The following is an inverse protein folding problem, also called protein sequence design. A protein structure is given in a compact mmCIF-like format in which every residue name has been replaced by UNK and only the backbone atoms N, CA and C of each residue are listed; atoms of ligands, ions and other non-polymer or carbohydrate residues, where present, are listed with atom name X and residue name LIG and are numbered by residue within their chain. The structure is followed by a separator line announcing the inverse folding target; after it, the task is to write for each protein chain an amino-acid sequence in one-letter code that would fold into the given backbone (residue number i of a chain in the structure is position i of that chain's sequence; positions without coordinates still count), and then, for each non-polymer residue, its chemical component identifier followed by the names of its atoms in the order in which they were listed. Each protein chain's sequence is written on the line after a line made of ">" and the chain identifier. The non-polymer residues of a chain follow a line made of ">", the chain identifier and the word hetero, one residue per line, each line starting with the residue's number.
data_IF_484431553175
#
_entry.id   IF_484431553175
#
_cell.length_a   1.000
_cell.length_b   1.000
_cell.length_c   1.000
_cell.angle_alpha   90.00
_cell.angle_beta   90.00
_cell.angle_gamma   90.00
#
_symmetry.space_group_name_H-M   'P 1'
#
loop_
_entity.id
_entity.type
_entity.pdbx_description
1 polymer ?
#
# COMPACT_ATOMS: atom_id res chain seq x y z
N UNK A 1 -8.36 42.64 -4.31
CA UNK A 1 -8.32 41.44 -4.08
C UNK A 1 -7.54 40.52 -3.22
N UNK A 2 -7.96 40.51 -1.58
CA UNK A 2 -7.04 39.65 -0.81
C UNK A 2 -6.72 38.18 -1.27
N UNK A 3 -5.37 38.41 -1.84
CA UNK A 3 -4.67 36.46 -1.84
C UNK A 3 -5.50 35.84 -0.42
N UNK A 4 -6.74 34.86 -0.89
CA UNK A 4 -6.71 33.71 0.45
C UNK A 4 -5.60 33.00 0.55
N UNK A 5 -4.95 33.28 1.78
CA UNK A 5 -4.16 32.28 2.51
C UNK A 5 -4.36 31.25 2.03
N UNK A 6 -2.44 30.11 1.08
CA UNK A 6 -2.75 29.14 0.79
C UNK A 6 -2.98 28.16 2.09
N UNK A 7 -4.34 27.25 1.67
CA UNK A 7 -4.37 26.13 2.87
C UNK A 7 -3.25 25.36 3.01
N UNK A 8 -2.81 24.71 1.78
CA UNK A 8 -2.27 23.87 1.20
C UNK A 8 -0.38 23.97 1.63
N UNK A 9 0.32 22.99 1.86
CA UNK A 9 1.78 23.25 2.14
C UNK A 9 2.20 22.51 1.04
N UNK A 10 3.74 22.84 0.87
CA UNK A 10 4.55 22.34 -0.39
C UNK A 10 4.80 20.94 0.00
N UNK A 11 4.35 19.87 -0.56
CA UNK A 11 4.87 18.47 -0.91
C UNK A 11 6.13 18.05 -0.98
N UNK A 12 6.94 17.87 0.54
CA UNK A 12 8.43 17.40 0.96
C UNK A 12 8.18 16.22 1.01
N UNK A 13 9.60 15.63 1.58
CA UNK A 13 10.08 14.75 1.12
C UNK A 13 9.41 13.54 2.65
N UNK A 14 8.84 14.98 3.92
CA UNK A 14 8.65 14.14 4.87
C UNK A 14 6.73 13.70 4.52
N UNK A 15 6.34 14.64 4.02
CA UNK A 15 4.82 14.20 3.26
C UNK A 15 4.29 13.12 2.51
N UNK A 16 5.67 12.98 1.73
CA UNK A 16 5.86 11.38 0.78
C UNK A 16 5.64 10.60 1.28
N UNK A 17 7.02 10.50 2.45
CA UNK A 17 7.22 9.21 3.41
C UNK A 17 6.00 8.91 4.32
N UNK A 18 5.51 9.61 5.02
CA UNK A 18 4.20 9.31 5.77
C UNK A 18 2.53 9.23 4.70
N UNK A 19 3.01 9.68 3.01
CA UNK A 19 1.66 9.21 2.31
C UNK A 19 2.10 7.40 1.98
N UNK A 20 3.22 7.48 1.87
CA UNK A 20 4.03 6.09 1.45
C UNK A 20 3.25 5.33 2.69
N UNK A 21 3.89 5.85 3.96
CA UNK A 21 3.73 4.89 5.85
C UNK A 21 2.08 4.39 5.47
N UNK A 22 1.28 5.48 5.10
CA UNK A 22 -0.33 5.54 5.26
C UNK A 22 -0.91 4.59 4.36
N UNK A 23 -0.38 4.14 2.95
CA UNK A 23 -0.81 3.56 1.95
C UNK A 23 -0.35 2.22 2.33
N UNK A 24 1.26 1.97 2.13
CA UNK A 24 1.42 0.47 2.04
C UNK A 24 1.71 0.02 3.89
N UNK A 25 1.10 0.82 4.57
CA UNK A 25 1.55 0.06 5.59
C UNK A 25 -0.51 -0.06 6.27
N UNK A 26 -0.96 0.17 5.24
CA UNK A 26 -2.77 0.08 5.45
C UNK A 26 -3.21 -1.50 5.04
N UNK A 27 -3.73 -2.51 6.21
CA UNK A 27 -4.31 -3.12 6.25
C UNK A 27 -5.62 -3.24 5.50
N UNK A 28 -6.36 -2.44 5.82
CA UNK A 28 -7.72 -2.10 5.20
C UNK A 28 -7.75 -0.82 4.67
N UNK A 29 -8.75 -0.28 3.50
CA UNK A 29 -9.19 1.08 3.29
C UNK A 29 -10.49 1.20 3.20
N UNK A 30 -11.32 2.03 3.18
CA UNK A 30 -11.98 3.00 2.66
C UNK A 30 -12.39 3.01 1.38
N UNK A 31 -13.04 2.26 0.39
CA UNK A 31 -12.85 2.17 -1.10
C UNK A 31 -14.46 2.88 -1.53
N UNK A 32 -14.63 4.31 -2.30
CA UNK A 32 -15.34 4.57 -2.53
C UNK A 32 -15.36 4.44 -4.26
N UNK A 33 -16.28 3.79 -4.69
CA UNK A 33 -16.70 3.74 -6.32
C UNK A 33 -17.96 4.28 -6.75
N UNK A 34 -18.42 4.68 -8.06
CA UNK A 34 -19.44 5.55 -7.99
C UNK A 34 -20.41 4.16 -8.68
N UNK A 35 -21.61 3.75 -7.93
CA UNK A 35 -22.47 2.90 -8.29
C UNK A 35 -23.57 3.35 -9.55
N UNK A 36 -23.41 2.24 -10.49
CA UNK A 36 -24.26 2.26 -11.57
C UNK A 36 -25.95 2.60 -11.14
N UNK A 37 -26.49 3.56 -11.97
CA UNK A 37 -28.12 3.86 -12.24
C UNK A 37 -28.26 4.38 -10.52
N UNK A 38 -27.62 4.80 -9.38
CA UNK A 38 -27.59 5.20 -8.55
C UNK A 38 -28.17 7.12 -8.82
N UNK A 39 -28.16 7.31 -9.93
CA UNK A 39 -28.32 8.80 -9.62
C UNK A 39 -26.99 9.72 -9.33
N UNK A 40 -25.34 9.00 -9.47
CA UNK A 40 -24.16 9.33 -9.14
C UNK A 40 -24.20 9.51 -7.43
N UNK A 41 -24.77 8.78 -6.61
CA UNK A 41 -23.80 8.23 -5.62
C UNK A 41 -23.06 7.43 -5.17
N UNK A 42 -21.74 8.19 -4.30
CA UNK A 42 -20.83 7.19 -4.39
C UNK A 42 -21.33 6.10 -2.90
N UNK A 43 -20.80 4.92 -3.37
CA UNK A 43 -21.26 3.66 -2.68
C UNK A 43 -19.49 3.46 -2.29
N UNK A 44 -19.78 3.63 -0.67
CA UNK A 44 -18.18 3.30 -0.15
C UNK A 44 -18.38 1.73 0.58
N UNK A 45 -16.92 1.27 0.65
CA UNK A 45 -17.38 -0.36 0.59
C UNK A 45 -15.52 -0.39 1.88
N UNK A 46 -15.45 -1.43 2.62
CA UNK A 46 -14.36 -1.70 3.30
C UNK A 46 -13.46 -3.02 2.45
N UNK A 47 -12.58 -2.58 2.05
CA UNK A 47 -11.79 -3.61 1.24
C UNK A 47 -10.29 -3.59 1.67
N UNK A 48 -9.41 -4.62 2.08
CA UNK A 48 -8.06 -5.30 2.42
C UNK A 48 -7.60 -4.54 1.08
N UNK A 49 -6.18 -3.90 1.21
CA UNK A 49 -5.19 -3.21 0.84
C UNK A 49 -3.99 -4.20 0.63
N UNK A 50 -3.70 -4.71 -0.66
CA UNK A 50 -2.41 -5.03 -1.13
C UNK A 50 -1.49 -4.29 -1.78
N UNK A 51 0.17 -4.15 -2.09
CA UNK A 51 0.58 -3.33 -2.85
C UNK A 51 1.47 -4.25 -3.92
N UNK A 52 1.39 -3.91 -5.39
CA UNK A 52 2.35 -4.47 -6.00
C UNK A 52 3.68 -4.13 -5.86
N UNK A 53 4.99 -4.52 -6.92
CA UNK A 53 5.82 -3.76 -6.67
C UNK A 53 6.82 -2.86 -6.78
N UNK A 54 5.84 -2.01 -7.62
CA UNK A 54 5.94 -0.99 -8.68
C UNK A 54 4.73 0.19 -7.10
N UNK A 55 4.58 -0.22 -5.82
CA UNK A 55 4.16 0.39 -5.19
C UNK A 55 2.34 0.85 -5.21
N UNK A 56 1.64 0.68 -6.73
CA UNK A 56 0.56 0.31 -6.34
C UNK A 56 -0.44 -0.53 -5.79
N UNK A 57 -1.54 0.33 -5.06
CA UNK A 57 -2.27 -0.14 -4.25
C UNK A 57 -3.11 -1.41 -5.04
N UNK A 58 -3.62 -2.73 -4.36
CA UNK A 58 -4.30 -3.69 -5.01
C UNK A 58 -5.43 -4.38 -4.15
N UNK A 59 -6.63 -4.57 -4.50
CA UNK A 59 -7.78 -4.66 -4.04
C UNK A 59 -7.74 -6.54 -4.38
N UNK A 60 -8.67 -7.52 -4.01
CA UNK A 60 -9.48 -8.79 -4.19
C UNK A 60 -10.55 -8.76 -3.95
N UNK A 61 -11.62 -8.84 -5.03
CA UNK A 61 -12.90 -8.70 -4.64
C UNK A 61 -13.42 -9.55 -5.59
N UNK A 62 -14.80 -10.21 -4.37
CA UNK A 62 -15.99 -10.88 -5.43
C UNK A 62 -16.40 -10.06 -6.64
N UNK A 63 -16.34 -10.92 -7.55
CA UNK A 63 -17.54 -10.08 -8.94
C UNK A 63 -19.24 -9.95 -8.27
N UNK A 64 -19.20 -10.67 -7.03
CA UNK A 64 -20.61 -10.40 -6.92
C UNK A 64 -21.10 -9.59 -6.02
N UNK A 65 -20.39 -8.65 -5.54
CA UNK A 65 -19.80 -7.57 -4.67
C UNK A 65 -20.32 -5.71 -5.62
N UNK A 66 -21.26 -4.65 -4.81
CA UNK A 66 -21.85 -3.54 -5.08
C UNK A 66 -20.36 -3.06 -6.19
N UNK A 67 -19.11 -3.21 -5.23
CA UNK A 67 -18.08 -2.07 -5.48
C UNK A 67 -17.58 -2.82 -6.99
N UNK A 68 -17.48 -4.21 -7.12
CA UNK A 68 -17.07 -4.83 -8.09
C UNK A 68 -17.77 -4.34 -9.54
N UNK A 69 -19.39 -4.29 -9.42
CA UNK A 69 -20.17 -3.85 -10.35
C UNK A 69 -19.67 -2.23 -10.71
N UNK A 70 -19.68 -1.33 -9.44
CA UNK A 70 -19.59 -0.39 -9.61
C UNK A 70 -18.07 -0.10 -10.30
N UNK A 71 -16.60 -0.78 -10.36
CA UNK A 71 -16.00 -0.53 -11.21
C UNK A 71 -15.83 -1.03 -12.55
N UNK A 72 -16.44 -2.01 -12.70
CA UNK A 72 -16.38 -2.72 -13.84
C UNK A 72 -17.56 -1.52 -14.78
N UNK A 73 -18.32 -0.63 -14.33
CA UNK A 73 -18.54 0.22 -15.17
C UNK A 73 -18.29 1.70 -15.69
N UNK A 74 -17.61 2.11 -13.99
CA UNK A 74 -16.62 3.24 -13.78
C UNK A 74 -15.33 2.99 -13.17
N UNK A 75 -14.27 3.07 -13.86
CA UNK A 75 -13.02 2.73 -13.40
C UNK A 75 -12.68 3.87 -12.17
N UNK A 76 -13.15 4.80 -12.21
CA UNK A 76 -13.37 6.14 -10.93
C UNK A 76 -13.23 5.67 -9.80
N UNK A 77 -12.49 5.20 -9.03
CA UNK A 77 -12.59 5.00 -7.79
C UNK A 77 -11.67 5.99 -6.37
N UNK A 78 -11.81 6.36 -5.14
CA UNK A 78 -11.38 6.75 -3.88
C UNK A 78 -10.96 5.67 -2.83
N UNK A 79 -9.65 5.62 -2.83
CA UNK A 79 -9.25 4.85 -1.76
C UNK A 79 -8.78 5.77 -0.86
N UNK A 80 -9.46 5.69 1.06
CA UNK A 80 -9.07 6.34 2.13
C UNK A 80 -8.27 4.92 3.04
N UNK A 81 -7.01 5.62 3.15
CA UNK A 81 -6.11 4.93 4.02
C UNK A 81 -5.79 5.90 5.48
N UNK A 82 -5.41 5.40 6.42
CA UNK A 82 -5.16 6.10 8.09
C UNK A 82 -6.39 5.82 9.23
N UNK A 83 -5.94 5.31 10.00
CA UNK A 83 -6.49 4.90 11.04
C UNK A 83 -6.22 5.81 12.09
N UNK A 84 -7.72 6.31 12.69
CA UNK A 84 -7.93 6.83 14.18
C UNK A 84 -7.12 5.96 15.30
N UNK A 85 -6.42 6.68 16.48
CA UNK A 85 -6.82 6.13 17.25
C UNK A 85 -6.81 6.40 18.23
N UNK A 86 -6.55 6.82 19.47
CA UNK A 86 -7.13 7.60 20.87
C UNK A 86 -7.03 8.75 20.75
N UNK A 87 -8.67 9.52 20.88
CA UNK A 87 -8.68 10.87 20.85
C UNK A 87 -9.20 11.05 19.59
N UNK A 88 -9.10 12.44 19.58
CA UNK A 88 -9.70 13.22 18.51
C UNK A 88 -9.40 12.74 17.09
N UNK A 89 -10.44 11.90 16.42
CA UNK A 89 -10.00 11.46 15.27
C UNK A 89 -9.57 11.94 13.90
N UNK A 90 -9.86 13.46 13.55
CA UNK A 90 -9.18 14.47 13.12
C UNK A 90 -7.75 14.75 13.24
N UNK A 91 -7.19 14.73 14.88
CA UNK A 91 -5.77 14.63 14.72
C UNK A 91 -4.61 14.19 14.29
N UNK A 92 -5.31 12.24 13.53
CA UNK A 92 -5.10 11.30 13.17
C UNK A 92 -4.75 11.57 11.77
N UNK A 93 -3.02 11.37 11.03
CA UNK A 93 -3.33 11.75 9.66
C UNK A 93 -3.73 10.47 8.76
N UNK A 94 -4.20 10.49 7.68
CA UNK A 94 -4.92 9.85 6.70
C UNK A 94 -4.62 10.67 5.16
N UNK A 95 -4.64 9.60 4.38
CA UNK A 95 -4.86 10.08 3.02
C UNK A 95 -5.66 9.28 1.91
N UNK A 96 -6.35 10.17 1.35
CA UNK A 96 -7.21 9.66 -0.02
C UNK A 96 -6.57 9.43 -1.39
N UNK A 97 -6.43 8.62 -2.03
CA UNK A 97 -6.38 8.61 -2.68
C UNK A 97 -7.10 8.24 -4.30
N UNK A 98 -7.29 9.19 -5.02
CA UNK A 98 -8.03 9.26 -6.29
C UNK A 98 -7.31 8.29 -7.26
N UNK A 99 -8.04 7.38 -7.69
CA UNK A 99 -7.38 6.50 -8.37
C UNK A 99 -8.23 6.07 -10.09
N UNK A 100 -8.17 5.37 -10.97
CA UNK A 100 -8.49 4.53 -11.56
C UNK A 100 -8.36 3.05 -11.14
N UNK A 101 -9.37 1.79 -11.30
CA UNK A 101 -9.40 0.63 -11.01
C UNK A 101 -9.06 -0.22 -12.33
N UNK A 102 -8.19 -0.79 -12.45
CA UNK A 102 -8.03 -1.68 -13.25
C UNK A 102 -8.15 -3.14 -13.28
N UNK A 103 -8.67 -4.09 -13.44
CA UNK A 103 -8.39 -5.33 -13.85
C UNK A 103 -7.68 -6.29 -14.06
N UNK A 104 -6.96 -6.59 -13.03
CA UNK A 104 -5.98 -7.66 -13.41
C UNK A 104 -6.60 -8.95 -14.24
N UNK A 105 -6.20 -9.58 -15.18
CA UNK A 105 -6.60 -10.88 -16.17
C UNK A 105 -5.38 -12.05 -15.41
N UNK A 106 -6.81 -13.03 -15.14
CA UNK A 106 -6.19 -14.00 -14.49
C UNK A 106 -4.87 -15.19 -14.72
N UNK A 107 -4.87 -15.07 -15.58
CA UNK A 107 -3.54 -15.79 -16.97
C UNK A 107 -2.45 -14.94 -16.97
N UNK A 108 -2.21 -13.94 -16.46
CA UNK A 108 -1.29 -12.76 -16.70
C UNK A 108 -0.39 -13.23 -15.81
N UNK A 109 1.04 -12.96 -15.79
CA UNK A 109 2.24 -12.99 -14.72
C UNK A 109 2.17 -11.93 -14.14
N UNK A 110 1.19 -11.04 -13.79
CA UNK A 110 0.88 -9.69 -13.00
C UNK A 110 0.32 -10.54 -11.79
N UNK A 111 -1.12 -11.27 -12.87
CA UNK A 111 -1.69 -11.85 -11.38
C UNK A 111 -0.98 -12.81 -10.38
N UNK A 112 -0.11 -13.45 -10.85
CA UNK A 112 0.56 -14.63 -10.30
C UNK A 112 1.60 -13.64 -9.23
N UNK A 113 2.18 -12.95 -9.48
CA UNK A 113 3.16 -12.27 -8.48
C UNK A 113 1.97 -11.66 -7.53
N UNK A 114 1.16 -10.80 -7.86
CA UNK A 114 0.53 -10.20 -7.12
C UNK A 114 -0.60 -10.89 -6.04
N UNK A 115 -1.14 -12.15 -6.38
CA UNK A 115 -1.80 -13.23 -5.56
C UNK A 115 -0.46 -13.53 -4.73
N UNK A 116 0.59 -13.98 -4.87
CA UNK A 116 1.44 -14.41 -3.96
C UNK A 116 1.66 -13.27 -2.88
N UNK A 117 2.27 -11.94 -3.32
CA UNK A 117 2.06 -11.33 -2.17
C UNK A 117 1.21 -10.59 -1.36
N UNK A 118 -0.16 -10.68 -2.09
CA UNK A 118 -1.31 -10.17 -1.23
C UNK A 118 -1.36 -11.49 -0.43
N UNK A 119 -1.41 -12.70 -0.58
CA UNK A 119 -1.64 -13.94 0.43
C UNK A 119 -0.33 -13.97 1.40
N UNK A 120 0.79 -13.68 1.20
CA UNK A 120 1.84 -13.31 1.95
C UNK A 120 1.59 -12.24 3.11
N UNK A 121 0.96 -10.68 2.85
CA UNK A 121 0.16 -10.04 3.47
C UNK A 121 -0.76 -10.35 4.38
N UNK A 122 -1.56 -11.12 3.52
CA UNK A 122 -3.14 -11.09 4.30
C UNK A 122 -3.23 -12.79 3.98
N UNK A 123 -2.76 -13.64 5.17
CA UNK A 123 -3.09 -15.24 5.04
C UNK A 123 -4.11 -15.49 4.87
N UNK A 124 -5.26 -15.06 5.77
CA UNK A 124 -6.34 -15.46 5.56
C UNK A 124 -7.54 -15.27 4.31
N UNK A 125 -6.57 -14.70 3.41
CA UNK A 125 -7.10 -14.56 1.70
C UNK A 125 -6.92 -16.05 0.65
N UNK A 126 -5.95 -16.93 1.34
CA UNK A 126 -6.19 -18.05 1.31
C UNK A 126 -6.98 -19.11 0.75
N UNK A 127 -8.25 -18.60 1.73
CA UNK A 127 -9.25 -19.63 1.82
C UNK A 127 -10.11 -19.04 0.63
N UNK A 128 -10.31 -17.99 -0.14
CA UNK A 128 -10.98 -17.12 -1.22
C UNK A 128 -10.07 -16.83 -2.52
N UNK A 129 -9.18 -16.59 -2.64
CA UNK A 129 -7.94 -15.84 -3.48
C UNK A 129 -8.30 -16.33 -5.10
N UNK A 130 -8.37 -17.94 -4.76
CA UNK A 130 -8.66 -18.27 -6.20
C UNK A 130 -9.78 -18.91 -6.58
N UNK A 131 -11.37 -18.24 -5.68
CA UNK A 131 -12.40 -18.91 -6.38
C UNK A 131 -12.70 -17.71 -7.68
N UNK A 132 -13.53 -18.70 -8.47
CA UNK A 132 -14.01 -17.80 -9.74
C UNK A 132 -14.56 -16.55 -9.81
N UNK A 133 -15.37 -16.47 -8.85
CA UNK A 133 -16.08 -15.21 -8.63
C UNK A 133 -14.66 -14.09 -7.99
N UNK A 134 -13.88 -14.37 -7.36
CA UNK A 134 -12.93 -13.29 -6.74
C UNK A 134 -11.80 -12.66 -8.01
N UNK A 135 -11.33 -11.95 -8.13
CA UNK A 135 -10.79 -10.64 -8.87
C UNK A 135 -9.90 -9.60 -8.71
N UNK A 136 -8.50 -9.22 -8.66
CA UNK A 136 -7.55 -8.18 -8.57
C UNK A 136 -7.64 -7.15 -9.31
N UNK A 137 -7.89 -6.13 -8.77
CA UNK A 137 -7.77 -4.81 -9.38
C UNK A 137 -6.45 -3.92 -9.06
N UNK A 138 -6.10 -3.36 -9.76
CA UNK A 138 -4.91 -2.27 -9.24
C UNK A 138 -5.67 -0.94 -9.19
N UNK A 139 -5.09 -0.30 -8.24
CA UNK A 139 -5.58 0.90 -8.31
C UNK A 139 -4.68 2.11 -8.30
N UNK A 140 -4.11 2.53 -9.95
CA UNK A 140 -3.90 3.33 -10.25
C UNK A 140 -3.60 4.52 -9.77
N UNK A 141 -2.78 5.57 -9.10
CA UNK A 141 -3.00 6.26 -8.67
C UNK A 141 -2.62 7.71 -9.76
N UNK A 142 -4.42 8.64 -9.27
CA UNK A 142 -3.77 9.47 -10.08
C UNK A 142 -3.06 11.09 -9.24
N UNK A 143 -4.05 11.19 -7.99
CA UNK A 143 -3.78 12.13 -7.12
C UNK A 143 -3.64 11.62 -6.03
N UNK A 144 -2.89 11.95 -4.43
CA UNK A 144 -3.67 12.25 -3.37
C UNK A 144 -3.48 13.32 -2.45
N UNK A 145 -4.91 13.34 -1.58
CA UNK A 145 -4.96 13.96 -0.65
C UNK A 145 -4.20 13.50 0.78
N UNK A 146 -3.23 14.11 1.01
CA UNK A 146 -2.67 13.64 2.65
C UNK A 146 -3.11 15.19 3.39
N UNK A 147 -3.93 14.43 4.31
CA UNK A 147 -4.17 15.31 5.77
C UNK A 147 -2.66 14.97 6.74
N UNK A 148 -1.94 14.90 7.51
CA UNK A 148 -1.01 14.77 8.13
C UNK A 148 -1.51 14.80 9.71
N UNK A 149 -2.36 15.48 10.22
CA UNK A 149 -2.90 16.14 11.34
C UNK A 149 -3.71 17.55 11.26
N UNK A 150 -3.87 18.13 12.76
CA UNK A 150 -3.84 19.81 12.38
C UNK A 150 -3.22 20.70 11.69
N UNK A 151 -3.74 21.42 10.51
CA UNK A 151 -3.13 22.22 9.93
C UNK A 151 -2.01 21.77 8.79
N UNK A 152 -1.71 20.13 8.94
CA UNK A 152 -1.07 19.81 7.35
C UNK A 152 -1.99 19.17 6.37
N UNK A 153 -1.45 19.91 5.78
CA UNK A 153 -2.14 19.45 4.20
C UNK A 153 -1.51 19.31 2.78
N UNK A 154 -1.96 18.30 2.38
CA UNK A 154 -0.95 18.43 0.93
C UNK A 154 -1.23 17.46 0.26
N UNK A 155 -1.23 18.23 -1.46
CA UNK A 155 -1.70 17.36 -2.70
C UNK A 155 -0.19 16.72 -3.22
N UNK A 156 -0.52 15.21 -3.43
CA UNK A 156 0.49 14.48 -4.41
C UNK A 156 0.29 14.42 -5.34
N UNK A 157 1.09 14.26 -6.71
CA UNK A 157 0.87 13.31 -7.27
C UNK A 157 0.25 12.28 -7.78
N UNK A 158 0.45 11.57 -8.87
CA UNK A 158 0.89 9.71 -9.20
C UNK A 158 2.49 9.55 -8.62
N UNK A 159 3.00 10.36 -9.58
CA UNK A 159 4.66 9.87 -9.61
C UNK A 159 4.92 10.19 -8.05
N UNK A 160 4.76 10.97 -6.78
CA UNK A 160 4.75 10.72 -5.72
C UNK A 160 4.16 9.47 -4.88
N UNK A 161 3.39 8.70 -5.13
CA UNK A 161 2.73 7.57 -4.88
C UNK A 161 3.48 6.15 -5.23
N UNK A 162 3.70 6.14 -6.50
CA UNK A 162 4.35 5.27 -7.30
C UNK A 162 5.79 4.58 -7.12
N UNK A 163 6.48 4.19 -7.01
CA UNK A 163 8.23 3.60 -7.34
C UNK A 163 8.51 3.00 -8.38
N UNK A 164 9.50 4.56 -9.52
CA UNK A 164 9.71 4.12 -10.30
C UNK A 164 11.27 3.47 -9.77
N UNK A 165 11.80 2.21 -10.45
CA UNK A 165 13.02 1.94 -10.16
C UNK A 165 13.36 1.23 -10.97
N UNK A 166 14.70 0.92 -11.82
CA UNK A 166 15.53 -0.09 -12.70
C UNK A 166 15.21 -1.88 -11.94
N UNK A 167 15.20 -1.45 -10.42
CA UNK A 167 15.58 -2.82 -9.85
C UNK A 167 14.14 -3.76 -10.10
N UNK A 168 12.70 -2.98 -10.25
CA UNK A 168 11.81 -3.60 -9.86
C UNK A 168 11.53 -5.06 -10.42
N UNK A 169 11.69 -5.03 -11.81
CA UNK A 169 11.64 -6.21 -12.81
C UNK A 169 12.44 -7.55 -11.74
N UNK A 170 13.64 -7.44 -11.32
CA UNK A 170 14.72 -8.28 -10.81
C UNK A 170 14.16 -8.53 -9.30
N UNK A 171 13.64 -7.14 -8.29
CA UNK A 171 13.01 -7.16 -7.51
C UNK A 171 12.07 -8.61 -6.99
N UNK A 172 10.96 -7.97 -8.25
CA UNK A 172 9.75 -8.98 -8.49
C UNK A 172 10.30 -10.59 -8.61
N UNK A 173 11.26 -10.82 -9.50
CA UNK A 173 11.95 -12.14 -9.74
C UNK A 173 12.43 -12.80 -8.21
N UNK A 174 12.94 -12.37 -7.58
CA UNK A 174 13.93 -12.60 -6.31
C UNK A 174 13.15 -12.71 -4.95
N UNK A 175 11.88 -11.51 -5.13
CA UNK A 175 11.25 -11.53 -3.73
C UNK A 175 10.94 -12.50 -2.86
N UNK A 176 10.31 -13.69 -3.17
CA UNK A 176 9.73 -14.91 -2.24
C UNK A 176 11.08 -15.22 -1.77
N UNK A 177 12.13 -15.82 -2.71
CA UNK A 177 13.60 -16.26 -1.73
C UNK A 177 13.97 -15.23 -0.93
N UNK A 178 14.35 -14.04 -0.95
CA UNK A 178 14.65 -12.81 -0.08
C UNK A 178 14.16 -12.80 0.97
N UNK A 179 12.70 -12.88 0.86
CA UNK A 179 11.65 -12.92 2.09
C UNK A 179 11.91 -14.40 2.72
N UNK A 180 11.74 -15.35 2.07
CA UNK A 180 12.30 -16.66 2.63
C UNK A 180 13.46 -17.03 4.00
N UNK A 181 14.60 -16.38 3.09
CA UNK A 181 15.67 -16.42 3.50
C UNK A 181 15.68 -15.23 5.47
N UNK A 182 15.26 -13.66 4.48
CA UNK A 182 15.08 -13.22 5.78
C UNK A 182 14.29 -13.77 6.74
N UNK A 183 13.08 -14.17 6.56
CA UNK A 183 12.71 -14.30 8.03
C UNK A 183 12.92 -16.11 8.14
N UNK A 184 13.67 -16.97 7.79
CA UNK A 184 14.60 -17.99 8.50
C UNK A 184 15.49 -18.10 9.26
N UNK A 185 16.37 -16.92 8.80
CA UNK A 185 17.75 -17.16 9.17
C UNK A 185 18.15 -15.59 9.60
N UNK A 186 16.98 -14.73 9.80
CA UNK A 186 17.47 -13.01 10.27
C UNK A 186 16.44 -12.54 11.03
N UNK A 187 15.85 -13.88 11.76
CA UNK A 187 14.55 -12.78 12.48
C UNK A 187 14.39 -11.85 13.62
N UNK A 188 15.98 -11.56 14.26
CA UNK A 188 16.15 -10.71 15.15
C UNK A 188 16.50 -9.25 14.09
N UNK A 189 16.78 -9.38 12.77
CA UNK A 189 16.96 -8.16 12.01
C UNK A 189 15.83 -7.73 11.85
N UNK A 190 14.63 -8.39 11.26
CA UNK A 190 13.13 -8.25 11.38
C UNK A 190 12.80 -7.63 12.42
N UNK A 191 12.60 -7.79 13.53
CA UNK A 191 12.53 -7.81 14.81
C UNK A 191 12.55 -6.22 15.05
N UNK A 192 13.87 -5.98 14.87
CA UNK A 192 14.63 -4.72 14.92
C UNK A 192 14.28 -4.00 14.02
N UNK A 193 14.06 -4.08 12.68
CA UNK A 193 13.38 -3.08 11.87
C UNK A 193 12.07 -2.64 11.97
N UNK A 194 10.98 -3.83 12.72
CA UNK A 194 9.74 -3.35 13.02
C UNK A 194 10.30 -1.93 14.48
N UNK A 195 10.29 -2.86 15.34
CA UNK A 195 10.20 -2.44 16.57
C UNK A 195 11.01 -0.92 16.76
N UNK A 196 11.99 -0.91 15.96
CA UNK A 196 13.34 0.39 16.16
C UNK A 196 13.07 1.23 15.01
N UNK A 197 12.57 0.97 13.79
CA UNK A 197 12.90 1.91 12.50
C UNK A 197 11.41 1.76 12.70
N UNK A 198 10.11 1.39 12.40
CA UNK A 198 8.87 1.54 12.50
C UNK A 198 7.79 1.99 13.73
N UNK A 199 8.72 1.63 14.87
CA UNK A 199 7.64 1.82 16.12
C UNK A 199 6.83 1.59 16.23
N UNK A 200 7.47 -0.01 15.80
CA UNK A 200 6.10 -1.56 16.15
C UNK A 200 6.35 -2.14 17.55
N UNK A 201 5.00 -2.44 17.95
CA UNK A 201 5.24 -3.26 19.27
C UNK A 201 6.69 -4.05 19.24
N UNK A 202 6.29 -4.64 20.36
CA UNK A 202 7.04 -6.00 20.33
C UNK A 202 6.14 -6.93 19.91
N UNK A 203 6.79 -8.17 19.12
CA UNK A 203 6.21 -9.05 18.37
C UNK A 203 6.79 -10.16 17.10
N UNK A 204 6.45 -10.99 17.07
CA UNK A 204 6.77 -12.25 16.26
C UNK A 204 7.01 -11.75 14.15
N UNK A 205 7.72 -10.45 14.48
CA UNK A 205 7.64 -9.65 12.64
C UNK A 205 8.14 -10.29 11.88
N UNK A 206 7.23 -10.60 10.55
CA UNK A 206 7.63 -11.32 9.29
C UNK A 206 7.92 -10.12 8.60
N UNK A 207 8.97 -10.31 7.68
CA UNK A 207 9.01 -9.55 6.52
C UNK A 207 7.76 -10.09 5.41
N UNK A 208 7.04 -9.35 4.72
CA UNK A 208 5.45 -9.73 3.59
C UNK A 208 5.77 -9.67 2.66
N UNK A 209 6.50 -8.32 2.01
CA UNK A 209 6.45 -7.45 0.80
C UNK A 209 8.43 -6.96 0.86
N UNK A 210 8.68 -6.77 -0.35
CA UNK A 210 9.49 -6.30 -0.40
C UNK A 210 10.06 -5.73 -1.99
N UNK A 211 9.92 -4.29 -1.90
CA UNK A 211 10.01 -3.69 -3.20
C UNK A 211 11.24 -2.25 -2.88
N UNK A 212 11.25 -1.70 -4.55
CA UNK A 212 12.83 -0.89 -4.42
C UNK A 212 12.47 -0.31 -3.18
N UNK A 213 11.93 0.68 -2.96
CA UNK A 213 11.55 1.45 -1.85
C UNK A 213 11.89 1.08 -0.32
N UNK A 214 11.41 0.25 0.12
CA UNK A 214 11.46 -0.55 1.33
C UNK A 214 10.63 -2.18 1.68
N UNK A 215 10.47 -2.20 2.45
CA UNK A 215 10.25 -3.38 3.33
C UNK A 215 8.69 -3.24 3.57
N UNK A 216 8.10 -4.66 3.80
CA UNK A 216 6.50 -4.40 4.78
C UNK A 216 6.63 -5.63 5.73
N UNK A 217 6.29 -5.42 6.88
CA UNK A 217 6.42 -6.01 7.86
C UNK A 217 5.10 -6.09 8.81
N UNK A 218 5.08 -7.65 8.47
CA UNK A 218 3.27 -7.98 9.64
C UNK A 218 3.66 -8.67 11.19
N UNK A 219 2.87 -8.26 11.83
CA UNK A 219 2.80 -9.23 13.22
C UNK A 219 1.38 -9.31 13.44
N UNK A 220 0.86 -10.89 13.36
CA UNK A 220 -0.75 -11.00 13.49
C UNK A 220 -1.29 -9.78 11.98
N UNK A 221 -2.27 -9.31 12.92
CA UNK A 221 -3.21 -8.33 12.20
C UNK A 221 -2.87 -6.77 11.75
N UNK A 222 -1.13 -6.09 12.23
CA UNK A 222 -0.05 -5.34 12.09
C UNK A 222 0.31 -5.09 11.29
N UNK A 223 0.23 -4.57 10.44
CA UNK A 223 1.59 -4.33 9.50
C UNK A 223 1.94 -2.90 9.27
N UNK A 224 3.49 -2.70 9.41
CA UNK A 224 4.21 -1.59 9.33
C UNK A 224 5.11 -1.58 7.65
N UNK A 225 5.49 -0.22 6.93
CA UNK A 225 6.15 0.40 6.02
C UNK A 225 7.53 0.44 6.51
N UNK A 226 8.51 0.05 6.65
CA UNK A 226 9.84 0.35 6.49
C UNK A 226 10.18 1.19 5.15
N UNK A 227 10.72 2.22 4.99
CA UNK A 227 11.29 2.94 3.49
C UNK A 227 12.79 2.63 4.01
N UNK A 228 13.21 2.95 3.00
CA UNK A 228 14.26 2.86 2.44
C UNK A 228 15.02 4.32 2.11
N UNK A 229 16.19 4.69 2.53
CA UNK A 229 16.39 6.60 1.77
C UNK A 229 16.26 6.74 0.96
N UNK A 230 16.39 6.04 -0.40
CA UNK A 230 15.96 6.23 -1.07
C UNK A 230 15.75 4.74 -2.03
N UNK A 231 14.79 4.59 -3.50
CA UNK A 231 14.92 3.69 -3.93
C UNK A 231 16.02 3.03 -4.77
N UNK A 232 16.44 1.71 -4.28
CA UNK A 232 17.14 1.12 -4.56
C UNK A 232 17.40 0.91 -6.36
N UNK A 233 18.33 1.28 -7.09
CA UNK A 233 18.31 1.14 -8.68
C UNK A 233 18.79 0.02 -9.15
N UNK A 234 19.73 -0.91 -8.48
CA UNK A 234 19.72 -2.37 -8.59
C UNK A 234 19.07 -3.49 -7.35
N UNK A 235 18.37 -4.50 -7.95
CA UNK A 235 18.65 -5.49 -6.59
C UNK A 235 19.43 -5.83 -5.85
N UNK A 236 20.49 -5.44 -6.48
CA UNK A 236 21.81 -6.20 -5.45
C UNK A 236 22.05 -5.56 -4.62
N UNK A 237 21.37 -4.05 -4.60
CA UNK A 237 21.75 -3.03 -3.31
C UNK A 237 20.73 -3.46 -2.10
N UNK A 238 20.21 -4.57 -2.23
CA UNK A 238 19.06 -4.55 -1.19
C UNK A 238 20.02 -5.83 -0.19
N UNK A 239 21.03 -6.29 -0.03
CA UNK A 239 21.61 -7.17 1.08
C UNK A 239 22.52 -5.97 1.60
N UNK A 240 23.68 -5.29 1.10
CA UNK A 240 24.12 -4.33 1.63
C UNK A 240 23.19 -2.67 2.14
N UNK A 241 22.19 -2.85 1.98
CA UNK A 241 21.07 -1.87 2.28
C UNK A 241 20.54 -2.34 3.70
N UNK A 242 19.78 -3.64 3.39
CA UNK A 242 19.70 -4.10 5.07
C UNK A 242 20.63 -4.32 6.00
N UNK A 243 21.85 -4.65 5.84
CA UNK A 243 22.51 -4.78 6.57
C UNK A 243 23.01 -3.48 6.91
N UNK A 244 23.41 -2.09 6.69
CA UNK A 244 22.98 -0.70 7.11
C UNK A 244 22.12 -0.33 7.75
N UNK A 245 21.44 -1.01 7.15
CA UNK A 245 20.20 -0.67 8.50
C UNK A 245 19.86 -1.22 9.52
N UNK A 246 20.30 -2.22 9.75
CA UNK A 246 20.69 -3.45 10.93
C UNK A 246 21.67 -2.33 12.07
N UNK A 247 22.99 -2.25 11.00
CA UNK A 247 24.15 -1.77 12.11
C UNK A 247 25.22 -3.03 11.95
#
# INVERSE_FOLDING_TARGET
>A
MTDKPNVLRETDDEARKLAHTLLRGARSGSLAAIEPESGGFPFVSRVLVGMDVDGVPLILISKLSTHTKALLADTRASLLTGEPGKGDPLAHPRLTVQCEAEAVARDSEAHARIRERFVRRHPKSKLYVDFPDFGFFRLNPLRASLNGGFGRAYVLTAEDLVIESAATVSLAAMEAGAIAHMNADHAEAVKFYAERLCNAPEGDWKVVGIDAAGLDLAYGDQLKRLEFPAPMRDSSELRPLLRELYG
#
